data_IF_372489178194
#
_entry.id   IF_372489178194
#
_cell.length_a   1.000
_cell.length_b   1.000
_cell.length_c   1.000
_cell.angle_alpha   90.00
_cell.angle_beta   90.00
_cell.angle_gamma   90.00
#
_symmetry.space_group_name_H-M   'P 1'
#
loop_
_entity.id
_entity.type
_entity.pdbx_description
1 polymer ?
#
# COMPACT_ATOMS: atom_id res chain seq x y z
N UNK A 1 2.09 -9.30 -28.67
CA UNK A 1 2.80 -8.29 -27.62
C UNK A 1 2.59 -8.49 -26.21
N UNK A 2 2.59 -9.28 -25.16
CA UNK A 2 2.11 -9.18 -23.82
C UNK A 2 1.60 -8.14 -23.25
N UNK A 3 0.74 -8.19 -22.37
CA UNK A 3 0.23 -7.13 -21.83
C UNK A 3 1.14 -6.62 -21.04
N UNK A 4 1.03 -5.22 -20.64
CA UNK A 4 2.09 -4.78 -20.07
C UNK A 4 1.46 -4.92 -18.34
N UNK A 5 0.49 -4.71 -18.51
CA UNK A 5 -0.45 -4.91 -16.87
C UNK A 5 -1.61 -5.47 -16.62
N UNK A 6 -2.31 -5.80 -15.76
CA UNK A 6 -3.99 -6.33 -15.36
C UNK A 6 -4.52 -5.26 -14.71
N UNK A 7 -5.65 -5.10 -15.25
CA UNK A 7 -6.93 -4.62 -14.45
C UNK A 7 -7.43 -5.25 -13.78
N UNK A 8 -7.40 -4.78 -12.66
CA UNK A 8 -8.08 -5.40 -11.16
C UNK A 8 -8.97 -4.59 -10.60
N UNK A 9 -10.48 -4.33 -10.41
CA UNK A 9 -11.24 -4.10 -9.53
C UNK A 9 -11.17 -4.36 -8.28
N UNK A 10 -11.39 -3.12 -6.93
CA UNK A 10 -11.06 -3.02 -5.97
C UNK A 10 -11.56 -1.75 -5.21
N UNK A 11 -12.01 -2.03 -4.15
CA UNK A 11 -12.37 -1.31 -2.87
C UNK A 11 -11.46 -0.87 -2.54
N UNK A 12 -10.82 0.07 -2.02
CA UNK A 12 -9.79 0.79 -1.15
C UNK A 12 -10.71 1.46 0.20
N UNK A 13 -10.09 1.02 1.40
CA UNK A 13 -10.93 1.85 2.71
C UNK A 13 -9.73 3.40 2.77
N UNK A 14 -11.18 4.25 3.69
CA UNK A 14 -10.79 5.84 3.51
C UNK A 14 -9.07 5.49 3.79
N UNK A 15 -8.30 4.59 4.80
CA UNK A 15 -7.38 5.09 5.16
C UNK A 15 -6.56 5.30 4.41
N UNK A 16 -6.43 4.18 3.19
CA UNK A 16 -5.51 3.81 1.94
C UNK A 16 -5.85 5.03 1.11
N UNK A 17 -7.11 5.64 0.91
CA UNK A 17 -6.82 6.52 -0.28
C UNK A 17 -6.50 7.77 0.45
N UNK A 18 -6.33 8.17 2.32
CA UNK A 18 -5.52 9.04 2.40
C UNK A 18 -3.97 8.64 2.46
N UNK A 19 -3.46 7.51 2.42
CA UNK A 19 -2.21 7.05 2.57
C UNK A 19 -1.46 7.24 0.91
N UNK A 20 -2.51 6.79 -0.29
CA UNK A 20 -2.39 7.70 -1.63
C UNK A 20 -2.06 9.20 -2.36
N UNK A 21 -3.07 9.83 -1.17
CA UNK A 21 -2.75 11.45 -0.64
C UNK A 21 -1.77 12.06 -0.56
N UNK A 22 -1.31 11.18 1.13
CA UNK A 22 0.30 10.87 1.98
C UNK A 22 1.11 10.97 0.77
N UNK A 23 1.38 9.74 0.16
CA UNK A 23 2.50 9.10 -0.72
C UNK A 23 2.76 10.06 -1.50
N UNK A 24 1.73 10.71 -2.38
CA UNK A 24 1.82 11.70 -2.95
C UNK A 24 2.64 13.20 -2.68
N UNK A 25 2.24 13.21 -1.58
CA UNK A 25 2.90 14.22 -0.65
C UNK A 25 4.62 14.04 -0.64
N UNK A 26 4.62 12.73 -0.04
CA UNK A 26 5.88 12.37 -0.45
C UNK A 26 6.51 12.66 -1.43
N UNK A 27 6.44 11.92 -2.24
CA UNK A 27 7.33 11.94 -3.38
C UNK A 27 7.17 13.23 -4.47
N UNK A 28 6.13 13.68 -4.08
CA UNK A 28 6.04 15.24 -5.21
C UNK A 28 5.62 16.28 -4.39
N UNK A 29 5.78 16.40 -3.13
CA UNK A 29 5.42 17.85 -2.67
C UNK A 29 3.84 18.28 -2.53
N UNK A 30 3.12 17.90 -3.73
CA UNK A 30 1.75 18.01 -3.63
C UNK A 30 0.85 16.91 -3.25
N UNK A 31 -0.37 16.41 -2.54
CA UNK A 31 -1.39 15.54 -2.81
C UNK A 31 -1.98 15.82 -4.12
N UNK A 32 -2.33 17.12 -4.92
CA UNK A 32 -3.04 17.26 -6.16
C UNK A 32 -2.35 16.89 -7.42
N UNK A 33 -1.79 16.35 -7.52
CA UNK A 33 -1.06 15.86 -8.61
C UNK A 33 -1.89 14.95 -8.77
N UNK A 34 -2.12 14.89 -10.46
CA UNK A 34 -2.93 13.98 -11.33
C UNK A 34 -2.10 12.95 -11.62
N UNK A 35 -1.40 12.03 -10.67
CA UNK A 35 -1.09 10.84 -10.66
C UNK A 35 -1.65 9.54 -10.47
N UNK A 36 -2.15 8.58 -11.31
CA UNK A 36 -2.62 7.41 -11.18
C UNK A 36 -2.61 6.87 -10.05
N UNK A 37 -3.17 6.40 -9.37
CA UNK A 37 -3.36 5.33 -7.75
C UNK A 37 -2.63 4.25 -8.43
N UNK A 38 -2.94 3.25 -9.37
CA UNK A 38 -2.09 2.17 -10.08
C UNK A 38 -0.42 2.30 -9.69
N UNK A 39 -0.06 3.87 -10.29
CA UNK A 39 1.52 4.07 -10.53
C UNK A 39 1.99 4.13 -8.94
N UNK A 40 1.23 5.05 -8.06
CA UNK A 40 1.65 4.89 -7.14
C UNK A 40 1.98 4.40 -6.06
N UNK A 41 0.71 2.63 -6.04
CA UNK A 41 1.00 1.71 -5.37
C UNK A 41 2.25 0.69 -5.97
N UNK A 42 2.46 0.87 -6.87
CA UNK A 42 3.98 0.19 -7.54
C UNK A 42 5.28 1.10 -7.21
N UNK A 43 5.07 2.62 -7.37
CA UNK A 43 6.45 3.01 -6.64
C UNK A 43 6.23 2.86 -5.08
N UNK A 44 5.25 2.43 -4.52
CA UNK A 44 5.38 2.43 -2.94
C UNK A 44 5.89 1.10 -2.64
N UNK A 45 5.48 0.13 -3.81
CA UNK A 45 6.34 -1.62 -3.82
C UNK A 45 7.64 -0.69 -3.92
N UNK A 46 8.27 -0.52 -4.76
CA UNK A 46 9.73 -0.69 -4.87
C UNK A 46 9.89 0.15 -3.77
N UNK A 47 9.97 1.36 -3.68
CA UNK A 47 10.18 2.18 -2.49
C UNK A 47 10.74 1.09 -1.21
N UNK A 48 9.78 -0.07 -0.83
CA UNK A 48 9.59 -0.65 0.02
C UNK A 48 10.26 -2.40 0.44
N UNK A 49 10.79 -2.70 -1.17
CA UNK A 49 10.99 -4.10 -1.94
C UNK A 49 12.23 -4.90 -1.70
N UNK A 50 13.10 -3.90 -0.99
CA UNK A 50 14.11 -3.96 -0.50
C UNK A 50 14.33 -4.72 1.04
N UNK A 51 13.28 -4.47 1.72
CA UNK A 51 13.04 -4.85 2.87
C UNK A 51 11.12 -5.61 3.24
N UNK A 52 10.64 -5.71 2.25
CA UNK A 52 9.42 -6.45 2.23
C UNK A 52 9.22 -7.57 3.12
N UNK A 53 9.75 -8.85 2.94
CA UNK A 53 10.10 -9.83 3.30
C UNK A 53 10.00 -9.60 4.71
N UNK A 54 10.91 -8.52 5.34
CA UNK A 54 11.04 -8.29 7.11
C UNK A 54 9.89 -7.69 7.72
N UNK A 55 9.02 -7.08 6.68
CA UNK A 55 7.85 -6.18 7.15
C UNK A 55 7.10 -7.16 8.16
N UNK A 56 7.14 -6.47 9.35
CA UNK A 56 5.97 -6.89 10.40
C UNK A 56 4.34 -6.01 9.69
N UNK A 57 3.81 -7.13 8.57
CA UNK A 57 2.26 -6.31 8.57
C UNK A 57 1.45 -6.74 9.08
N UNK A 58 1.60 -7.15 10.31
CA UNK A 58 0.72 -7.54 11.10
C UNK A 58 0.67 -6.34 12.59
N UNK A 59 1.90 -5.93 12.86
CA UNK A 59 2.16 -4.43 13.74
C UNK A 59 1.38 -3.66 13.01
N UNK A 60 2.06 -3.67 11.41
CA UNK A 60 2.03 -2.06 10.82
C UNK A 60 0.36 -1.69 10.58
N UNK A 61 -0.70 -2.96 10.13
CA UNK A 61 -2.08 -2.81 9.99
C UNK A 61 -2.91 -3.05 11.54
N UNK A 62 -1.82 -2.86 13.08
CA UNK A 62 -2.60 -2.90 14.02
C UNK A 62 -3.55 -1.39 13.93
N UNK A 63 -4.38 -1.49 14.56
CA UNK A 63 -5.57 -0.47 14.67
C UNK A 63 -4.88 1.04 15.60
N UNK A 64 -3.72 0.64 16.88
CA UNK A 64 -2.92 1.58 17.83
C UNK A 64 -1.66 1.63 17.22
N UNK A 65 -1.31 1.40 15.83
CA UNK A 65 -0.36 1.70 15.18
C UNK A 65 -0.75 2.99 14.31
N UNK A 66 0.29 4.03 14.75
CA UNK A 66 0.00 5.57 13.90
C UNK A 66 1.01 5.41 12.51
N UNK A 67 0.40 5.82 11.86
CA UNK A 67 0.92 5.85 10.21
C UNK A 67 0.78 7.39 9.88
N UNK A 68 2.22 7.56 10.31
CA UNK A 68 1.65 9.64 10.24
C UNK A 68 1.14 10.19 8.61
N UNK A 69 0.44 11.01 9.14
CA UNK A 69 -0.72 11.80 8.82
C UNK A 69 -1.98 11.26 7.58
N UNK A 70 -2.06 10.09 8.37
CA UNK A 70 -2.79 8.76 7.50
C UNK A 70 -4.10 8.23 9.25
N UNK A 71 -3.63 7.97 9.78
CA UNK A 71 -4.25 7.31 11.12
C UNK A 71 -4.99 8.04 11.69
N UNK A 72 -4.14 9.79 12.23
CA UNK A 72 -4.65 10.76 12.69
C UNK A 72 -5.21 11.77 11.51
N UNK A 73 -5.44 11.68 10.25
CA UNK A 73 -6.03 12.35 9.33
C UNK A 73 -7.26 12.61 9.77
N UNK A 74 -7.40 14.39 9.83
CA UNK A 74 -9.17 14.71 9.51
C UNK A 74 -9.62 14.81 7.91
N UNK A 75 -8.97 14.18 7.43
CA UNK A 75 -8.90 14.25 5.78
C UNK A 75 -10.66 13.47 5.21
N UNK A 76 -11.65 14.20 4.95
CA UNK A 76 -13.02 13.90 4.29
C UNK A 76 -13.06 12.45 3.62
N UNK A 77 -11.87 11.90 3.06
CA UNK A 77 -12.18 10.96 1.95
C UNK A 77 -13.04 9.94 2.49
N UNK A 78 -13.70 9.04 1.83
CA UNK A 78 -14.26 7.62 2.21
C UNK A 78 -13.67 6.76 1.45
N UNK A 79 -14.43 5.55 1.37
CA UNK A 79 -13.72 4.47 1.10
C UNK A 79 -14.24 4.86 -0.83
N UNK A 80 -13.07 4.27 -1.81
CA UNK A 80 -13.14 4.44 -2.68
C UNK A 80 -13.73 2.64 -3.73
N UNK A 81 -14.07 2.45 -4.81
CA UNK A 81 -14.37 1.67 -6.05
C UNK A 81 -13.71 2.50 -7.14
N UNK A 82 -12.91 1.36 -6.96
CA UNK A 82 -11.91 1.74 -8.70
C UNK A 82 -11.35 0.68 -9.07
N UNK A 83 -10.61 0.74 -10.49
CA UNK A 83 -9.79 -0.60 -11.58
C UNK A 83 -8.64 0.10 -10.83
N UNK A 84 -7.66 -0.48 -10.83
CA UNK A 84 -6.39 -0.72 -10.45
C UNK A 84 -5.33 -1.33 -12.05
N UNK A 85 -4.39 -0.43 -12.83
CA UNK A 85 -4.12 -1.29 -13.93
C UNK A 85 -2.72 -1.27 -13.34
N UNK A 86 -2.44 -2.57 -12.57
CA UNK A 86 -0.84 -2.40 -12.70
C UNK A 86 -0.13 -3.61 -13.24
N UNK A 87 0.74 -3.21 -13.06
CA UNK A 87 2.44 -3.64 -14.04
C UNK A 87 2.17 -5.64 -13.34
N UNK A 88 2.38 -6.38 -14.39
CA UNK A 88 2.08 -7.90 -14.21
C UNK A 88 3.49 -8.47 -13.71
N UNK A 89 4.12 -8.12 -13.52
CA UNK A 89 5.80 -8.45 -12.24
C UNK A 89 5.29 -8.38 -11.19
N UNK A 90 4.76 -6.81 -11.03
CA UNK A 90 4.48 -6.06 -9.47
C UNK A 90 3.54 -6.81 -9.01
N UNK A 91 2.28 -6.82 -9.66
CA UNK A 91 1.11 -7.67 -9.63
C UNK A 91 1.11 -9.17 -8.90
N UNK A 92 2.07 -9.93 -9.70
CA UNK A 92 2.56 -11.14 -9.13
C UNK A 92 3.40 -11.43 -7.69
N UNK A 93 4.59 -10.38 -7.76
CA UNK A 93 4.91 -10.06 -6.28
C UNK A 93 3.91 -9.43 -5.26
N UNK A 94 2.83 -8.86 -5.30
CA UNK A 94 1.94 -8.48 -4.60
C UNK A 94 1.11 -9.66 -4.29
N UNK A 95 1.19 -10.59 -5.27
CA UNK A 95 0.28 -11.53 -5.32
C UNK A 95 0.83 -13.07 -4.05
N UNK A 96 2.37 -12.65 -4.61
CA UNK A 96 3.51 -14.14 -3.61
C UNK A 96 2.75 -13.36 -2.25
N UNK A 97 3.47 -12.19 -1.90
CA UNK A 97 3.03 -11.44 -0.58
C UNK A 97 1.68 -11.62 -0.42
N UNK A 98 0.56 -11.44 -0.69
CA UNK A 98 -0.92 -11.90 -0.58
C UNK A 98 -0.74 -13.43 0.21
N UNK A 99 -0.10 -14.55 -1.08
CA UNK A 99 -0.21 -15.60 -0.30
C UNK A 99 0.70 -16.24 1.31
N UNK A 100 1.83 -15.73 1.41
CA UNK A 100 2.70 -15.33 2.30
C UNK A 100 2.01 -14.73 3.54
N UNK A 101 1.17 -13.77 3.43
CA UNK A 101 0.42 -13.54 4.60
C UNK A 101 -0.85 -14.28 4.67
N UNK A 102 -1.82 -14.82 3.84
CA UNK A 102 -2.76 -15.80 4.09
C UNK A 102 -2.09 -17.40 4.73
N UNK A 103 -0.49 -17.72 4.29
CA UNK A 103 0.02 -18.98 4.87
C UNK A 103 0.14 -18.77 6.47
N UNK A 104 0.65 -17.30 6.59
CA UNK A 104 0.80 -17.32 8.23
C UNK A 104 -0.20 -16.34 8.89
N UNK A 105 -1.16 -16.01 8.47
CA UNK A 105 -2.71 -15.61 8.98
C UNK A 105 -3.25 -17.19 9.44
N UNK A 106 -3.28 -18.03 8.60
CA UNK A 106 -3.94 -19.01 8.53
C UNK A 106 -5.50 -18.70 8.23
N UNK A 107 -5.73 -17.67 7.48
CA UNK A 107 -7.53 -16.94 6.90
C UNK A 107 -6.48 -16.29 5.70
N UNK A 108 -7.75 -16.14 5.37
CA UNK A 108 -8.22 -14.91 4.01
C UNK A 108 -7.71 -13.60 3.88
N UNK A 109 -6.87 -13.25 3.17
CA UNK A 109 -6.38 -12.13 3.59
C UNK A 109 -6.72 -11.19 1.81
N UNK A 110 -7.84 -10.01 1.79
CA UNK A 110 -8.03 -9.84 0.72
C UNK A 110 -6.81 -8.64 -0.22
N UNK A 111 -6.84 -8.54 -1.00
CA UNK A 111 -5.98 -8.19 -2.31
C UNK A 111 -6.07 -6.34 -1.69
N UNK A 112 -6.94 -5.72 -1.24
CA UNK A 112 -6.95 -4.56 -0.77
C UNK A 112 -5.91 -4.48 0.50
N UNK A 113 -6.35 -5.50 1.43
CA UNK A 113 -5.18 -5.08 2.83
C UNK A 113 -4.14 -5.57 1.94
N UNK A 114 -3.42 -6.18 1.24
CA UNK A 114 -1.89 -6.61 0.94
C UNK A 114 -1.68 -4.68 -0.11
N UNK A 115 -2.96 -3.79 0.04
CA UNK A 115 -2.58 -2.80 -0.71
C UNK A 115 -2.32 -1.92 0.58
N UNK A 116 -3.38 -1.79 0.82
CA UNK A 116 -3.05 -1.01 2.85
C UNK A 116 -2.20 -0.85 3.23
N UNK A 117 -1.15 -2.37 3.33
CA UNK A 117 0.16 -2.99 4.05
C UNK A 117 1.03 -1.99 3.16
N UNK A 118 1.19 -2.10 1.80
CA UNK A 118 2.31 -1.59 0.73
C UNK A 118 1.87 0.50 1.27
N UNK A 119 1.09 0.57 0.92
CA UNK A 119 1.02 2.05 1.22
C UNK A 119 1.12 2.42 2.80
N UNK A 120 1.29 1.74 4.02
CA UNK A 120 1.32 2.28 4.93
C UNK A 120 2.81 2.03 5.57
N UNK A 121 3.35 0.77 4.92
CA UNK A 121 4.72 0.71 5.27
C UNK A 121 5.33 1.89 3.92
N UNK A 122 5.29 2.47 2.93
CA UNK A 122 5.81 3.02 2.62
C UNK A 122 5.45 4.56 2.34
N UNK A 123 4.63 5.16 3.49
CA UNK A 123 4.40 6.13 4.41
C UNK A 123 5.78 5.83 5.35
N UNK A 124 5.62 5.03 6.13
CA UNK A 124 6.30 4.73 7.30
C UNK A 124 7.77 4.83 6.83
N UNK A 125 8.15 4.67 5.50
CA UNK A 125 9.66 4.38 4.89
C UNK A 125 10.00 5.85 4.43
N UNK A 126 8.40 6.78 3.76
CA UNK A 126 8.97 8.51 4.27
C UNK A 126 9.22 8.72 5.14
N UNK A 127 9.04 8.64 6.24
CA UNK A 127 9.38 9.27 7.51
C UNK A 127 10.39 8.20 8.14
N UNK A 128 11.42 7.46 7.67
CA UNK A 128 12.41 7.06 8.47
C UNK A 128 11.49 5.98 10.20
N UNK A 129 10.49 5.36 9.86
CA UNK A 129 9.60 4.94 10.88
C UNK A 129 9.95 3.31 10.24
N UNK A 130 9.98 2.80 9.39
CA UNK A 130 9.93 1.62 8.74
C UNK A 130 10.43 0.90 9.10
N UNK A 131 11.50 0.82 10.16
CA UNK A 131 12.78 0.08 10.28
C UNK A 131 12.55 -0.37 12.19
N UNK A 132 11.17 0.80 12.36
CA UNK A 132 10.67 -0.21 13.88
C UNK A 132 9.18 -1.44 13.85
N UNK A 133 9.19 -1.50 12.63
CA UNK A 133 8.42 -2.52 12.08
C UNK A 133 8.94 -4.01 11.18
N UNK A 134 10.15 -4.23 11.15
CA UNK A 134 10.82 -4.97 10.36
C UNK A 134 10.91 -6.24 11.55
N UNK A 135 10.94 -7.45 11.04
CA UNK A 135 11.18 -8.62 12.20
C UNK A 135 12.38 -9.59 11.70
#
# INVERSE_FOLDING_TARGET
MSEKSERIGIKLNRLTVIALKEFKVCMYGDSNIPVPDSFLIEEAYKKISSKIDSIDWVAINDKDTIIPNVTNSDDPSTALRTTLAINIEILEDLKKLQNKMIESAGSRIFFSYVIKTIMFSAILECNDLLDNYLI
#
